data_IF_163027988037
#
_entry.id   IF_163027988037
#
_cell.length_a   1.000
_cell.length_b   1.000
_cell.length_c   1.000
_cell.angle_alpha   90.00
_cell.angle_beta   90.00
_cell.angle_gamma   90.00
#
_symmetry.space_group_name_H-M   'P 1'
#
loop_
_entity.id
_entity.type
_entity.pdbx_description
1 polymer ?
#
# COMPACT_ATOMS: atom_id res chain seq x y z
N UNK A 1 -28.55 -15.38 16.75
CA UNK A 1 -28.85 -15.89 15.52
C UNK A 1 -28.92 -14.51 14.61
N UNK A 2 -28.00 -13.55 14.60
CA UNK A 2 -27.58 -12.33 13.32
C UNK A 2 -26.41 -11.75 13.29
N UNK A 3 -25.28 -12.83 13.61
CA UNK A 3 -24.05 -13.01 13.51
C UNK A 3 -22.89 -13.55 12.28
N UNK A 4 -23.86 -14.66 11.68
CA UNK A 4 -22.99 -15.86 10.52
C UNK A 4 -23.57 -14.98 9.14
N UNK A 5 -24.01 -13.89 8.94
CA UNK A 5 -24.64 -13.95 7.25
C UNK A 5 -23.53 -12.31 6.75
N UNK A 6 -22.04 -12.29 7.30
CA UNK A 6 -21.18 -11.02 6.64
C UNK A 6 -19.96 -11.89 6.47
N UNK A 7 -19.59 -12.54 6.40
CA UNK A 7 -18.65 -13.79 5.83
C UNK A 7 -18.86 -13.73 4.46
N UNK A 8 -19.88 -13.77 3.62
CA UNK A 8 -20.18 -14.64 1.99
C UNK A 8 -20.16 -13.05 1.48
N UNK A 9 -20.60 -11.66 1.60
CA UNK A 9 -21.42 -10.72 0.99
C UNK A 9 -20.02 -10.09 -0.25
N UNK A 10 -19.99 -10.12 -1.29
CA UNK A 10 -18.87 -9.77 -2.46
C UNK A 10 -18.97 -8.47 -1.92
N UNK A 11 -18.12 -7.84 -1.37
CA UNK A 11 -17.72 -6.23 -1.02
C UNK A 11 -17.48 -5.56 -2.37
N UNK A 12 -18.30 -5.54 -2.91
CA UNK A 12 -18.34 -3.80 -4.56
C UNK A 12 -18.44 -2.86 -3.71
N UNK A 13 -16.82 -1.99 -4.12
CA UNK A 13 -16.89 -0.41 -4.00
C UNK A 13 -17.10 0.13 -5.11
N UNK A 14 -17.77 -0.50 -6.24
CA UNK A 14 -17.99 0.25 -7.32
C UNK A 14 -19.60 -0.39 -7.88
N UNK A 15 -20.34 -0.12 -8.81
CA UNK A 15 -21.54 -0.73 -9.29
C UNK A 15 -21.24 -0.83 -9.94
N UNK A 16 -20.24 -0.38 -11.40
CA UNK A 16 -20.21 -0.43 -12.56
C UNK A 16 -19.83 -2.05 -12.96
N UNK A 17 -20.09 -2.19 -13.98
CA UNK A 17 -19.43 -3.34 -14.63
C UNK A 17 -18.03 -3.25 -15.17
N UNK A 18 -17.54 -4.06 -14.67
CA UNK A 18 -16.04 -4.06 -15.51
C UNK A 18 -16.08 -5.22 -16.95
N UNK A 19 -16.61 -5.71 -17.42
CA UNK A 19 -17.15 -6.31 -18.48
C UNK A 19 -16.13 -5.69 -19.75
N UNK A 20 -15.26 -7.19 -20.17
CA UNK A 20 -13.89 -6.37 -21.24
C UNK A 20 -13.55 -4.99 -20.60
N UNK A 21 -13.28 -5.13 -19.49
CA UNK A 21 -12.48 -4.33 -19.36
C UNK A 21 -11.14 -4.71 -19.19
N UNK A 22 -9.73 -3.83 -19.52
CA UNK A 22 -8.41 -4.55 -19.09
C UNK A 22 -7.84 -3.51 -17.93
N UNK A 23 -7.42 -4.20 -17.32
CA UNK A 23 -6.52 -3.06 -15.56
C UNK A 23 -5.25 -3.64 -15.83
N UNK A 24 -4.17 -2.64 -15.56
CA UNK A 24 -3.03 -3.14 -15.52
C UNK A 24 -2.65 -2.62 -14.17
N UNK A 25 -2.09 -3.78 -13.52
CA UNK A 25 -1.27 -3.58 -12.11
C UNK A 25 0.12 -3.77 -11.96
N UNK A 26 0.40 -2.64 -11.83
CA UNK A 26 1.94 -2.74 -11.91
C UNK A 26 2.19 -3.29 -10.36
N UNK A 27 3.51 -3.69 -9.94
CA UNK A 27 3.64 -4.26 -8.38
C UNK A 27 2.78 -5.33 -8.23
N UNK A 28 2.25 -6.16 -9.08
CA UNK A 28 0.60 -6.62 -8.68
C UNK A 28 0.96 -8.53 -7.92
N UNK A 29 2.69 -8.67 -7.67
CA UNK A 29 3.26 -9.43 -6.54
C UNK A 29 3.67 -9.56 -5.61
N UNK A 30 3.13 -7.86 -5.23
CA UNK A 30 3.44 -7.00 -4.02
C UNK A 30 2.42 -7.17 -3.36
N UNK A 31 2.58 -6.60 -1.93
CA UNK A 31 1.39 -6.46 -0.73
C UNK A 31 0.35 -6.17 -1.39
N UNK A 32 -0.03 -4.63 -1.51
CA UNK A 32 -1.20 -4.26 -1.82
C UNK A 32 -1.68 -4.52 -3.54
N UNK A 33 -0.62 -4.57 -4.54
CA UNK A 33 -1.05 -5.14 -5.48
C UNK A 33 -1.70 -6.25 -5.81
N UNK A 34 -1.05 -7.04 -5.40
CA UNK A 34 -1.67 -8.36 -5.06
C UNK A 34 -2.74 -8.64 -4.61
N UNK A 35 -3.37 -7.57 -3.65
CA UNK A 35 -4.81 -7.73 -2.72
C UNK A 35 -5.79 -7.07 -3.81
N UNK A 36 -5.38 -5.48 -4.47
CA UNK A 36 -5.94 -5.06 -5.90
C UNK A 36 -6.15 -6.40 -7.25
N UNK A 37 -5.17 -7.19 -7.17
CA UNK A 37 -5.47 -8.29 -7.95
C UNK A 37 -6.83 -9.22 -7.84
N UNK A 38 -6.49 -9.80 -6.25
CA UNK A 38 -7.93 -10.58 -6.40
C UNK A 38 -9.20 -10.36 -6.12
N UNK A 39 -8.93 -9.09 -5.22
CA UNK A 39 -10.52 -7.98 -5.24
C UNK A 39 -11.31 -7.91 -6.70
N UNK A 40 -9.98 -7.90 -8.10
CA UNK A 40 -10.86 -7.64 -9.26
C UNK A 40 -11.30 -8.88 -9.49
N UNK A 41 -10.74 -10.02 -9.50
CA UNK A 41 -11.10 -11.54 -9.59
C UNK A 41 -12.32 -11.93 -9.17
N UNK A 42 -12.08 -11.52 -7.47
CA UNK A 42 -13.79 -11.48 -6.52
C UNK A 42 -14.72 -11.59 -7.08
N UNK A 43 -14.74 -9.97 -7.63
CA UNK A 43 -15.97 -9.27 -7.43
C UNK A 43 -15.90 -8.68 -8.90
N UNK A 44 -14.66 -8.50 -10.30
CA UNK A 44 -15.32 -8.49 -11.33
C UNK A 44 -14.81 -9.53 -12.30
N UNK A 45 -15.14 -10.63 -12.27
CA UNK A 45 -14.32 -11.92 -12.73
C UNK A 45 -14.79 -11.78 -14.14
N UNK A 46 -15.23 -10.04 -14.85
CA UNK A 46 -15.86 -10.10 -16.44
C UNK A 46 -14.24 -9.24 -16.65
N UNK A 47 -13.65 -8.78 -16.10
CA UNK A 47 -12.30 -7.93 -16.35
C UNK A 47 -11.49 -8.76 -16.38
N UNK A 48 -10.61 -8.33 -17.56
CA UNK A 48 -9.61 -8.92 -18.01
C UNK A 48 -7.98 -7.86 -16.77
N UNK A 49 -7.26 -8.83 -15.93
CA UNK A 49 -6.34 -8.25 -14.79
C UNK A 49 -5.35 -8.80 -15.44
N UNK A 50 -4.52 -7.31 -15.71
CA UNK A 50 -3.20 -8.06 -15.99
C UNK A 50 -2.03 -7.40 -15.13
N UNK A 51 -1.18 -8.43 -14.73
CA UNK A 51 0.10 -8.07 -13.68
C UNK A 51 1.09 -8.07 -14.23
N UNK A 52 1.76 -6.81 -13.65
CA UNK A 52 3.40 -6.73 -14.24
C UNK A 52 4.01 -6.29 -12.79
N UNK A 53 5.32 -7.44 -12.43
CA UNK A 53 6.02 -7.21 -11.15
C UNK A 53 7.27 -7.79 -11.69
N UNK A 54 8.62 -6.98 -11.31
CA UNK A 54 10.06 -7.53 -11.70
C UNK A 54 10.11 -9.06 -10.45
N UNK A 55 9.36 -9.45 -9.49
CA UNK A 55 9.72 -10.35 -8.65
C UNK A 55 10.93 -9.98 -7.68
N UNK A 56 11.12 -11.17 -6.55
CA UNK A 56 12.41 -10.90 -5.82
C UNK A 56 13.35 -11.57 -6.80
N UNK A 57 14.80 -11.13 -6.97
CA UNK A 57 15.77 -11.27 -7.53
C UNK A 57 16.57 -11.93 -6.58
N UNK A 58 16.51 -11.48 -5.00
CA UNK A 58 17.44 -11.52 -4.05
C UNK A 58 18.57 -10.22 -4.45
N UNK A 59 18.28 -9.70 -5.15
CA UNK A 59 19.30 -8.11 -5.14
C UNK A 59 18.97 -7.33 -3.83
N UNK A 60 19.87 -6.83 -3.48
CA UNK A 60 19.45 -5.62 -1.90
C UNK A 60 20.36 -4.98 -2.79
N UNK A 61 19.71 -3.64 -1.32
CA UNK A 61 19.79 -2.13 -1.66
C UNK A 61 21.18 -1.73 -0.36
N UNK A 62 21.87 -1.22 -0.63
CA UNK A 62 23.03 -0.76 0.18
C UNK A 62 22.98 -0.86 1.67
N UNK A 63 21.84 -0.49 1.99
CA UNK A 63 21.04 -1.07 3.51
C UNK A 63 21.07 -2.36 3.66
N UNK A 64 20.66 -3.25 2.80
CA UNK A 64 21.16 -5.07 3.01
C UNK A 64 19.53 -4.79 2.94
N UNK A 65 18.72 -4.40 2.51
CA UNK A 65 16.81 -4.58 2.48
C UNK A 65 16.54 -4.89 0.67
N UNK A 66 15.89 -5.38 0.65
CA UNK A 66 15.73 -6.46 -0.80
C UNK A 66 15.25 -5.14 -1.32
N UNK A 67 15.41 -5.18 -3.08
CA UNK A 67 14.80 -3.90 -4.07
C UNK A 67 13.52 -4.43 -4.59
N UNK A 68 13.15 -5.72 -4.58
CA UNK A 68 11.65 -6.10 -4.84
C UNK A 68 11.05 -6.82 -4.07
N UNK A 69 10.21 -7.03 -3.91
CA UNK A 69 9.30 -7.35 -2.73
C UNK A 69 8.38 -8.44 -3.28
N UNK A 70 8.48 -8.27 -4.81
CA UNK A 70 6.96 -9.13 -5.40
C UNK A 70 7.35 -10.80 -5.06
N UNK A 71 6.68 -11.27 -4.65
CA UNK A 71 6.68 -13.15 -4.17
C UNK A 71 5.76 -13.81 -4.83
N UNK A 72 6.12 -15.42 -6.07
CA UNK A 72 4.47 -15.85 -5.97
C UNK A 72 3.55 -16.06 -4.71
N UNK A 73 4.32 -16.70 -3.22
CA UNK A 73 3.16 -16.96 -2.96
C UNK A 73 1.25 -16.15 -2.71
N UNK A 74 2.31 -14.85 -2.91
CA UNK A 74 1.31 -13.50 -3.36
C UNK A 74 0.04 -13.82 -4.17
N UNK A 75 0.92 -14.81 -4.80
CA UNK A 75 -0.18 -14.84 -5.84
C UNK A 75 -1.10 -16.33 -6.57
N UNK A 76 -0.71 -17.26 -5.36
CA UNK A 76 -1.25 -18.47 -4.89
C UNK A 76 -3.12 -18.22 -5.43
N UNK A 77 -3.86 -18.75 -6.46
CA UNK A 77 -5.07 -18.60 -6.79
C UNK A 77 -5.32 -17.40 -7.67
N UNK A 78 -4.69 -16.87 -8.10
CA UNK A 78 -4.39 -15.89 -8.94
C UNK A 78 -4.60 -16.36 -10.78
N UNK A 79 -5.62 -15.97 -11.01
CA UNK A 79 -6.36 -16.73 -12.43
C UNK A 79 -5.97 -15.82 -13.76
N UNK A 80 -5.24 -14.40 -13.31
CA UNK A 80 -5.56 -13.39 -14.40
C UNK A 80 -4.14 -13.66 -15.13
N UNK A 81 -3.80 -12.74 -16.32
CA UNK A 81 -2.06 -12.30 -16.37
C UNK A 81 -0.90 -11.82 -15.98
N UNK A 82 0.42 -12.95 -16.03
CA UNK A 82 1.57 -12.33 -14.91
C UNK A 82 2.37 -12.20 -16.12
N UNK A 83 2.80 -11.03 -16.30
CA UNK A 83 4.16 -10.92 -16.97
C UNK A 83 5.21 -10.41 -15.45
N UNK A 84 6.36 -11.09 -15.96
CA UNK A 84 7.91 -10.85 -15.22
C UNK A 84 8.30 -9.84 -15.72
N UNK A 85 8.51 -8.70 -15.28
CA UNK A 85 9.47 -7.65 -15.93
C UNK A 85 9.45 -6.13 -15.05
N UNK A 86 11.05 -5.53 -15.30
CA UNK A 86 11.12 -4.42 -14.74
C UNK A 86 10.18 -3.10 -15.02
N UNK A 87 9.75 -2.56 -14.39
CA UNK A 87 8.95 -1.17 -15.08
C UNK A 87 9.91 0.02 -15.55
N UNK A 88 10.84 -0.30 -15.23
CA UNK A 88 12.49 0.31 -16.00
C UNK A 88 12.52 0.41 -16.83
N UNK A 89 12.20 -1.23 -17.61
CA UNK A 89 12.24 -1.57 -19.02
C UNK A 89 11.77 -1.06 -20.44
N UNK A 90 12.31 -0.56 -21.42
CA UNK A 90 11.52 0.40 -22.18
C UNK A 90 10.70 -0.62 -23.17
N UNK A 91 11.56 -1.60 -23.56
CA UNK A 91 10.86 -2.57 -24.57
C UNK A 91 9.76 -3.21 -23.63
N UNK A 92 9.70 -3.73 -22.53
CA UNK A 92 8.82 -4.32 -21.49
C UNK A 92 7.24 -3.15 -21.72
N UNK A 93 7.65 -1.75 -21.51
CA UNK A 93 6.47 -0.97 -21.42
C UNK A 93 6.45 -1.04 -23.44
N UNK A 94 7.26 -0.56 -23.94
CA UNK A 94 6.49 -1.09 -25.45
C UNK A 94 5.81 -2.12 -25.64
N UNK A 95 6.22 -3.38 -25.41
CA UNK A 95 4.94 -4.47 -25.58
C UNK A 95 3.90 -4.51 -25.02
N UNK A 96 4.13 -3.88 -23.62
CA UNK A 96 2.63 -3.44 -22.58
C UNK A 96 1.66 -2.88 -23.72
N UNK A 97 2.28 -1.43 -24.05
CA UNK A 97 1.63 -0.73 -25.04
C UNK A 97 1.31 -1.10 -26.41
N UNK A 98 2.16 -1.87 -27.12
CA UNK A 98 1.40 -2.70 -28.55
C UNK A 98 0.18 -3.19 -27.88
N UNK A 99 0.71 -4.60 -27.55
CA UNK A 99 -0.30 -5.66 -27.39
C UNK A 99 -2.03 -5.51 -26.22
N UNK A 100 -1.92 -4.53 -25.57
CA UNK A 100 -2.88 -4.29 -24.61
C UNK A 100 -3.55 -2.91 -25.20
N UNK A 101 -4.79 -2.87 -24.82
CA UNK A 101 -5.01 -1.69 -24.32
C UNK A 101 -6.07 -1.46 -23.32
N UNK A 102 -5.41 -0.97 -22.11
CA UNK A 102 -5.77 -0.56 -20.98
C UNK A 102 -7.11 0.31 -20.81
N UNK A 103 -7.95 0.34 -19.73
CA UNK A 103 -9.10 0.81 -19.46
C UNK A 103 -8.66 1.81 -18.09
N UNK A 104 -7.71 0.93 -16.91
CA UNK A 104 -7.55 1.05 -15.82
C UNK A 104 -5.96 0.80 -15.61
N UNK A 105 -5.26 1.75 -14.99
CA UNK A 105 -3.99 1.14 -14.94
C UNK A 105 -3.71 1.55 -13.13
N UNK A 106 -3.59 0.38 -12.22
CA UNK A 106 -2.97 0.71 -10.91
C UNK A 106 -1.48 0.61 -10.99
N UNK A 107 -1.00 1.46 -10.51
CA UNK A 107 0.93 1.83 -10.38
C UNK A 107 0.96 1.30 -8.59
N UNK A 108 1.34 0.48 -8.40
CA UNK A 108 2.09 -0.01 -7.26
C UNK A 108 3.20 -0.48 -7.06
N UNK A 109 4.06 -0.35 -8.32
CA UNK A 109 5.34 -0.64 -8.12
C UNK A 109 5.99 0.59 -7.69
N UNK A 110 6.86 0.01 -6.87
CA UNK A 110 7.98 1.34 -6.37
C UNK A 110 8.77 0.51 -5.47
N UNK A 111 10.20 1.58 -5.62
CA UNK A 111 10.73 1.03 -4.63
C UNK A 111 10.35 1.56 -2.98
N UNK A 112 10.09 0.78 -2.28
CA UNK A 112 9.10 1.38 -1.04
C UNK A 112 9.58 1.57 -0.14
N UNK A 113 11.29 1.67 0.19
CA UNK A 113 11.99 1.69 1.36
C UNK A 113 12.39 2.72 1.76
N UNK A 114 11.59 3.36 2.81
CA UNK A 114 12.12 4.58 3.54
C UNK A 114 13.76 5.12 4.03
N UNK A 115 14.33 3.82 3.94
CA UNK A 115 15.94 3.85 4.30
C UNK A 115 17.03 3.70 3.46
N UNK A 116 16.40 3.87 2.21
CA UNK A 116 17.49 3.74 0.69
C UNK A 116 18.13 4.50 0.68
N UNK A 117 19.30 4.45 0.70
CA UNK A 117 19.88 5.55 -0.11
C UNK A 117 20.49 5.80 -1.32
N UNK A 118 19.81 5.04 -1.98
CA UNK A 118 20.37 4.84 -3.43
C UNK A 118 18.94 5.93 -4.74
N UNK A 119 19.59 7.12 -4.53
CA UNK A 119 19.01 8.12 -4.74
C UNK A 119 18.71 8.11 -6.40
N UNK A 120 19.44 8.15 -7.22
CA UNK A 120 19.25 8.01 -8.53
C UNK A 120 18.34 6.76 -8.89
N UNK A 121 18.74 5.42 -8.29
CA UNK A 121 18.01 4.63 -8.51
C UNK A 121 16.36 4.28 -8.22
N UNK A 122 16.51 5.02 -7.33
CA UNK A 122 14.78 5.52 -6.53
C UNK A 122 13.87 6.69 -7.48
N UNK A 123 14.69 7.94 -7.94
CA UNK A 123 13.98 8.40 -8.95
C UNK A 123 13.80 7.74 -10.32
N UNK A 124 14.84 7.07 -10.58
CA UNK A 124 14.57 5.96 -11.78
C UNK A 124 13.43 5.48 -11.89
N UNK A 125 13.54 4.57 -10.45
CA UNK A 125 11.89 3.78 -10.64
C UNK A 125 10.71 4.60 -10.30
N UNK A 126 10.73 5.13 -9.08
CA UNK A 126 9.67 5.40 -8.57
C UNK A 126 9.15 6.92 -9.97
N UNK A 127 9.71 7.61 -10.27
CA UNK A 127 9.51 9.10 -11.00
C UNK A 127 9.73 8.76 -12.50
N UNK A 128 10.42 8.41 -13.28
CA UNK A 128 10.96 8.41 -13.98
C UNK A 128 9.75 6.81 -15.05
N UNK A 129 10.07 5.44 -14.35
CA UNK A 129 9.40 4.68 -14.94
C UNK A 129 7.30 5.05 -14.61
N UNK A 130 6.72 5.77 -13.61
CA UNK A 130 5.73 6.48 -13.19
C UNK A 130 5.38 7.50 -14.74
N UNK A 131 6.37 7.84 -15.16
CA UNK A 131 6.25 8.78 -16.02
C UNK A 131 6.09 8.36 -17.34
N UNK A 132 6.81 7.30 -17.65
CA UNK A 132 6.17 6.28 -19.14
C UNK A 132 5.04 5.98 -18.50
N UNK A 133 4.29 5.27 -17.74
CA UNK A 133 3.17 4.55 -17.32
C UNK A 133 1.92 5.81 -17.46
N UNK A 134 2.13 7.05 -17.31
CA UNK A 134 1.65 8.10 -17.46
C UNK A 134 1.26 8.15 -19.14
N UNK A 135 2.52 8.77 -20.03
CA UNK A 135 2.25 8.94 -20.87
C UNK A 135 1.43 7.19 -21.86
N UNK A 136 1.81 6.24 -21.13
CA UNK A 136 1.12 5.04 -21.84
C UNK A 136 -0.52 5.41 -21.16
N UNK A 137 -0.74 5.75 -20.16
CA UNK A 137 -2.36 5.96 -19.57
C UNK A 137 -3.09 6.83 -20.81
N UNK A 138 -2.20 8.04 -20.93
CA UNK A 138 -2.83 8.85 -21.83
C UNK A 138 -3.02 8.26 -23.39
N UNK A 139 -1.99 7.59 -23.88
CA UNK A 139 -2.34 6.85 -25.05
C UNK A 139 -3.34 6.32 -25.36
N UNK A 140 -3.63 5.43 -23.95
CA UNK A 140 -4.76 4.05 -24.35
C UNK A 140 -6.14 5.00 -23.58
N UNK A 141 -6.28 6.29 -23.49
CA UNK A 141 -6.99 7.09 -22.82
C UNK A 141 -7.44 6.16 -21.27
N UNK A 142 -6.40 5.51 -20.59
CA UNK A 142 -6.97 4.76 -19.62
C UNK A 142 -6.85 5.47 -18.37
N UNK A 143 -7.63 5.32 -17.27
CA UNK A 143 -7.29 6.06 -15.99
C UNK A 143 -6.56 5.43 -14.89
N UNK A 144 -5.73 6.13 -14.69
CA UNK A 144 -4.72 6.01 -13.63
C UNK A 144 -4.72 6.21 -12.04
N UNK A 145 -4.87 5.37 -11.70
CA UNK A 145 -4.62 5.56 -10.23
C UNK A 145 -3.04 5.22 -9.21
N UNK A 146 -2.09 5.59 -8.52
CA UNK A 146 -1.10 5.18 -8.23
C UNK A 146 -0.84 5.47 -6.57
N UNK A 147 0.05 4.22 -6.37
CA UNK A 147 0.90 4.44 -4.82
C UNK A 147 1.36 6.23 -4.49
N UNK A 148 1.24 7.17 -3.89
CA UNK A 148 1.70 7.63 -3.09
C UNK A 148 1.73 7.82 -1.93
N UNK A 149 2.64 8.21 -0.59
CA UNK A 149 3.18 8.00 0.68
C UNK A 149 2.72 9.27 1.67
N UNK A 150 2.40 8.92 2.74
CA UNK A 150 2.53 10.10 3.49
C UNK A 150 4.01 10.29 4.02
N UNK A 151 4.75 9.85 3.20
CA UNK A 151 5.93 10.37 3.45
C UNK A 151 6.53 11.69 2.82
N UNK A 152 5.74 11.56 2.07
CA UNK A 152 5.58 13.03 1.42
C UNK A 152 5.88 14.22 2.49
N UNK A 153 5.24 13.97 3.52
CA UNK A 153 4.88 15.18 4.42
C UNK A 153 5.74 15.37 5.32
N UNK A 154 7.26 13.98 5.25
CA UNK A 154 8.21 14.51 6.37
C UNK A 154 7.80 14.89 7.81
N UNK A 155 8.10 15.94 8.24
CA UNK A 155 7.84 16.15 9.67
C UNK A 155 6.94 17.43 9.84
N UNK A 156 5.84 17.17 8.81
CA UNK A 156 4.66 18.32 8.80
C UNK A 156 3.33 18.03 9.93
N UNK A 157 2.87 19.33 10.28
CA UNK A 157 2.14 19.12 11.89
C UNK A 157 0.87 17.76 11.32
N UNK A 158 0.44 17.28 11.92
CA UNK A 158 -0.72 16.75 12.13
C UNK A 158 -2.17 17.20 12.80
N UNK A 159 -3.07 16.57 11.82
CA UNK A 159 -3.28 15.85 11.08
C UNK A 159 -2.99 16.80 9.58
N UNK A 160 -1.96 15.61 8.87
CA UNK A 160 -1.24 15.90 7.68
C UNK A 160 -2.40 16.61 6.70
N UNK A 161 -2.43 17.42 5.58
CA UNK A 161 -2.80 17.53 4.66
C UNK A 161 -2.12 18.32 3.63
N UNK A 162 -2.99 17.70 2.28
CA UNK A 162 -2.14 17.75 0.87
C UNK A 162 -1.90 19.31 0.91
N UNK A 163 -0.94 19.51 0.55
CA UNK A 163 -0.13 21.19 0.53
C UNK A 163 1.01 21.74 1.42
N UNK A 164 1.18 21.07 2.70
CA UNK A 164 2.45 20.74 3.51
C UNK A 164 3.01 19.98 3.45
N UNK A 165 3.63 19.20 2.47
CA UNK A 165 4.67 18.60 1.94
C UNK A 165 6.05 19.24 2.61
N UNK A 166 7.06 17.91 3.03
CA UNK A 166 8.09 18.38 3.27
C UNK A 166 8.96 17.20 3.84
N UNK A 167 8.97 16.42 2.55
CA UNK A 167 9.56 15.11 2.71
C UNK A 167 11.42 15.17 2.96
N UNK A 168 11.52 14.24 4.23
CA UNK A 168 12.72 14.31 4.90
C UNK A 168 13.70 13.38 4.57
N UNK A 169 13.36 12.31 3.30
CA UNK A 169 14.13 11.37 2.56
C UNK A 169 13.72 10.89 1.37
N UNK A 170 14.73 10.39 0.94
CA UNK A 170 14.60 10.32 -1.00
C UNK A 170 13.50 9.34 -1.45
N UNK A 171 12.98 8.48 -0.74
CA UNK A 171 11.47 7.92 -0.95
C UNK A 171 10.69 9.16 -0.81
N UNK A 172 10.28 9.60 0.07
CA UNK A 172 9.32 10.90 0.14
C UNK A 172 9.44 11.33 -0.73
N UNK A 173 10.68 12.14 -0.93
CA UNK A 173 10.97 13.34 -2.34
C UNK A 173 10.07 12.67 -3.21
N UNK A 174 10.67 10.91 -3.87
CA UNK A 174 10.50 10.35 -5.30
C UNK A 174 8.61 10.44 -5.32
N UNK A 175 8.04 10.38 -4.01
CA UNK A 175 6.47 10.15 -4.23
C UNK A 175 5.71 11.28 -4.31
N UNK A 176 6.83 12.89 -3.64
CA UNK A 176 6.15 13.84 -3.97
C UNK A 176 6.39 14.73 -4.98
N UNK A 177 7.52 13.79 -6.38
CA UNK A 177 7.88 14.14 -7.19
C UNK A 177 7.00 13.55 -8.64
N UNK A 178 6.37 12.29 -7.90
CA UNK A 178 5.07 11.67 -8.75
C UNK A 178 3.88 12.70 -8.50
N UNK A 179 3.57 13.13 -7.37
CA UNK A 179 2.40 14.01 -7.11
C UNK A 179 2.23 15.49 -8.12
N UNK A 180 3.57 16.07 -8.53
CA UNK A 180 4.11 16.98 -9.20
C UNK A 180 3.84 16.69 -10.55
N UNK A 181 4.27 15.79 -11.27
CA UNK A 181 3.82 15.05 -12.46
C UNK A 181 2.89 14.90 -12.72
N UNK A 182 1.96 14.23 -11.96
CA UNK A 182 0.48 14.29 -12.05
C UNK A 182 -0.38 15.85 -11.73
N UNK A 183 0.07 16.78 -11.05
CA UNK A 183 -0.36 17.83 -11.07
C UNK A 183 -0.64 18.18 -12.96
N UNK A 184 0.87 18.38 -13.28
CA UNK A 184 1.22 18.83 -14.40
C UNK A 184 0.72 18.51 -15.90
N UNK A 185 0.00 16.83 -15.80
CA UNK A 185 -0.95 16.08 -16.23
C UNK A 185 -2.18 16.49 -16.76
N UNK A 186 -2.44 16.63 -15.03
CA UNK A 186 -4.18 17.16 -15.15
C UNK A 186 -4.42 18.41 -15.83
N UNK A 187 -3.33 18.97 -15.96
CA UNK A 187 -3.50 20.67 -17.09
C UNK A 187 -3.81 20.03 -18.29
N UNK A 188 -3.27 19.16 -18.72
CA UNK A 188 -3.09 18.70 -20.19
C UNK A 188 -3.76 17.64 -20.72
N UNK A 189 -4.63 16.58 -19.88
CA UNK A 189 -5.32 15.31 -20.14
C UNK A 189 -6.30 15.36 -19.86
N UNK A 190 -7.54 14.72 -20.20
CA UNK A 190 -8.90 14.15 -19.94
C UNK A 190 -8.96 13.01 -19.45
N UNK A 191 -8.11 11.97 -19.56
CA UNK A 191 -8.05 10.83 -18.54
C UNK A 191 -8.03 11.06 -17.28
N UNK A 192 -8.57 10.82 -16.34
CA UNK A 192 -8.89 10.43 -14.63
C UNK A 192 -7.43 10.23 -13.92
N UNK A 193 -6.81 10.77 -13.24
CA UNK A 193 -5.60 10.87 -12.49
C UNK A 193 -5.59 10.76 -11.08
N UNK A 194 -5.59 9.82 -9.76
CA UNK A 194 -5.84 9.86 -8.62
C UNK A 194 -4.37 9.17 -8.06
N UNK A 195 -3.92 9.99 -7.23
CA UNK A 195 -2.78 9.38 -6.19
C UNK A 195 -2.95 9.34 -4.86
N UNK A 196 -3.28 8.46 -4.52
CA UNK A 196 -3.36 8.08 -3.32
C UNK A 196 -2.11 7.99 -2.03
N UNK A 197 -1.99 8.72 -1.48
CA UNK A 197 -1.05 8.87 -0.44
C UNK A 197 -1.33 7.54 1.14
N UNK A 198 -0.74 6.39 1.08
CA UNK A 198 -1.26 5.54 2.08
C UNK A 198 -0.38 6.07 2.98
N UNK A 199 -1.22 5.81 4.26
CA UNK A 199 -0.68 5.88 5.80
C UNK A 199 -0.15 4.52 5.81
N UNK A 200 -0.07 4.15 7.25
CA UNK A 200 0.70 2.93 8.06
C UNK A 200 -0.24 1.58 7.24
N UNK A 201 -0.07 1.00 6.47
CA UNK A 201 -0.62 -0.18 5.67
C UNK A 201 -0.38 -1.64 6.24
N UNK A 202 -1.52 -2.14 6.80
CA UNK A 202 -0.83 -3.44 7.46
C UNK A 202 -2.43 -4.76 6.87
N UNK A 203 -1.87 -5.45 6.51
CA UNK A 203 -3.12 -6.96 6.49
C UNK A 203 -2.53 -8.25 5.68
N UNK A 204 -3.27 -8.92 5.28
CA UNK A 204 -2.79 -10.40 4.29
C UNK A 204 -1.68 -10.04 3.34
N UNK A 205 -0.84 -10.75 2.84
CA UNK A 205 0.19 -10.76 1.51
C UNK A 205 1.59 -9.33 2.26
N UNK A 206 1.18 -8.77 3.58
CA UNK A 206 2.62 -8.29 3.61
C UNK A 206 3.86 -9.09 4.03
N UNK A 207 4.03 -10.19 4.15
CA UNK A 207 4.83 -11.14 4.99
C UNK A 207 6.37 -11.03 4.26
N UNK A 208 5.93 -10.94 2.83
CA UNK A 208 6.98 -11.20 2.29
C UNK A 208 7.62 -9.67 1.80
N UNK A 209 8.00 -8.60 2.21
CA UNK A 209 8.26 -7.32 2.53
C UNK A 209 9.36 -7.66 3.64
N UNK A 210 9.75 -8.51 4.73
CA UNK A 210 10.90 -8.87 5.37
C UNK A 210 10.64 -7.87 6.71
N UNK A 211 11.75 -7.14 6.64
CA UNK A 211 12.21 -6.28 7.38
C UNK A 211 11.16 -4.67 7.51
N UNK A 212 10.34 -4.87 6.61
CA UNK A 212 9.99 -3.50 6.48
C UNK A 212 8.27 -3.63 6.28
N UNK A 213 8.00 -4.85 6.41
CA UNK A 213 6.56 -5.50 6.57
C UNK A 213 5.88 -4.37 8.44
N UNK A 214 4.73 -4.40 8.35
CA UNK A 214 3.92 -3.33 9.37
C UNK A 214 4.48 -4.06 10.75
N UNK A 215 4.43 -3.35 11.43
CA UNK A 215 4.74 -4.03 13.33
C UNK A 215 3.33 -4.63 14.16
N UNK A 216 2.18 -4.63 13.00
CA UNK A 216 1.16 -5.48 13.34
C UNK A 216 1.74 -6.98 13.13
N UNK A 217 2.10 -6.94 11.88
CA UNK A 217 2.74 -8.62 11.57
C UNK A 217 4.16 -9.10 12.55
N UNK A 218 4.84 -7.61 12.58
CA UNK A 218 6.54 -8.16 13.44
C UNK A 218 6.07 -8.48 14.67
N UNK A 219 4.89 -7.36 15.56
CA UNK A 219 4.56 -7.81 16.71
C UNK A 219 4.15 -9.14 17.08
N UNK A 220 2.97 -9.50 16.07
CA UNK A 220 2.41 -11.28 15.88
C UNK A 220 3.69 -11.94 16.04
N UNK A 221 4.31 -12.16 15.49
CA UNK A 221 5.39 -13.02 15.49
C UNK A 221 6.52 -13.38 16.49
N UNK A 222 6.34 -12.08 17.04
CA UNK A 222 7.58 -12.11 18.18
C UNK A 222 6.52 -12.70 19.20
N UNK A 223 5.08 -12.34 19.62
CA UNK A 223 4.45 -13.25 20.07
C UNK A 223 3.69 -14.52 20.30
N UNK A 224 3.91 -14.70 19.25
CA UNK A 224 3.71 -16.29 18.52
C UNK A 224 5.08 -17.02 19.31
N UNK A 225 6.53 -16.36 19.13
CA UNK A 225 7.29 -17.33 19.08
C UNK A 225 7.96 -16.77 20.59
N UNK A 226 6.78 -16.56 21.54
CA UNK A 226 6.57 -16.50 23.31
C UNK A 226 7.98 -15.98 23.35
N UNK A 227 8.46 -14.49 22.03
CA UNK A 227 9.53 -13.56 22.66
C UNK A 227 8.32 -12.22 23.01
N UNK A 228 9.24 -11.65 24.22
CA UNK A 228 8.24 -10.23 24.39
C UNK A 228 8.89 -9.28 23.36
N UNK A 229 7.26 -8.65 23.23
CA UNK A 229 7.55 -7.43 22.19
C UNK A 229 8.30 -6.30 22.09
N UNK A 230 9.01 -6.08 21.53
CA UNK A 230 10.04 -5.21 21.74
C UNK A 230 9.78 -3.74 21.19
N UNK A 231 9.27 -2.71 22.49
CA UNK A 231 9.08 -1.30 22.15
C UNK A 231 10.02 -0.38 22.18
N UNK A 232 9.81 0.94 21.54
CA UNK A 232 10.47 2.02 22.24
C UNK A 232 10.15 2.44 23.13
N UNK A 233 10.83 3.44 24.61
CA UNK A 233 10.32 3.73 25.34
C UNK A 233 9.63 4.80 25.08
N UNK A 234 8.82 5.24 25.50
CA UNK A 234 7.91 6.39 25.68
C UNK A 234 6.91 5.99 23.69
N UNK A 235 6.46 4.57 23.47
CA UNK A 235 6.14 3.79 22.10
C UNK A 235 4.55 4.65 22.63
N UNK A 236 3.82 4.54 23.96
CA UNK A 236 2.41 5.22 24.10
C UNK A 236 2.41 5.97 23.50
N UNK A 237 3.41 7.12 23.27
CA UNK A 237 3.09 8.51 22.69
C UNK A 237 3.76 8.79 21.20
N UNK A 238 4.13 7.65 20.60
CA UNK A 238 4.44 7.20 19.14
C UNK A 238 3.48 6.72 18.48
N UNK A 239 2.28 8.04 17.76
CA UNK A 239 1.21 7.75 17.05
C UNK A 239 0.93 7.37 15.71
N UNK A 240 0.93 6.91 14.86
CA UNK A 240 0.36 6.59 13.74
C UNK A 240 -1.05 6.10 13.16
N UNK A 241 -1.42 6.91 11.58
CA UNK A 241 -2.47 6.16 11.53
C UNK A 241 -2.54 4.48 10.65
N UNK A 242 -3.00 3.79 11.08
CA UNK A 242 -2.56 2.39 10.99
C UNK A 242 -3.83 2.21 10.31
N UNK A 243 -4.00 1.76 8.87
CA UNK A 243 -5.16 1.56 8.08
C UNK A 243 -4.95 0.12 7.45
N UNK A 244 -6.07 -0.83 7.71
CA UNK A 244 -6.10 -2.01 7.19
C UNK A 244 -6.12 -2.38 5.73
N UNK A 245 -5.96 -2.83 5.01
CA UNK A 245 -5.48 -3.42 3.34
C UNK A 245 -7.10 -3.57 2.69
N UNK A 246 -7.92 -3.56 3.23
CA UNK A 246 -9.47 -3.35 2.96
C UNK A 246 -9.76 -1.90 2.89
N UNK A 247 -9.52 -1.00 3.46
CA UNK A 247 -9.41 0.11 3.26
C UNK A 247 -8.84 0.77 1.94
N UNK A 248 -7.64 0.07 1.70
CA UNK A 248 -6.79 0.62 0.75
C UNK A 248 -7.46 0.46 -0.39
N UNK A 249 -8.13 -0.95 -0.18
CA UNK A 249 -8.73 -1.82 -1.90
C UNK A 249 -9.84 -0.87 -1.75
N UNK A 250 -10.86 -0.61 -1.28
CA UNK A 250 -11.99 0.32 -0.94
C UNK A 250 -11.33 2.03 -1.86
N UNK A 251 -10.05 2.76 -1.02
CA UNK A 251 -9.77 3.88 -1.91
C UNK A 251 -9.35 3.43 -3.29
N UNK A 252 -8.62 3.26 -3.43
CA UNK A 252 -8.36 2.31 -4.43
C UNK A 252 -9.17 2.47 -5.73
N UNK A 253 -9.99 1.34 -5.45
CA UNK A 253 -11.69 1.41 -6.27
C UNK A 253 -12.64 2.31 -6.48
N UNK A 254 -12.63 3.22 -5.26
CA UNK A 254 -13.78 4.59 -5.29
C UNK A 254 -12.68 5.25 -6.23
N UNK A 255 -11.57 5.27 -6.18
CA UNK A 255 -10.72 6.63 -7.36
C UNK A 255 -10.51 6.12 -8.82
N UNK A 256 -11.22 5.10 -9.29
CA UNK A 256 -11.78 4.69 -10.36
C UNK A 256 -12.62 6.00 -10.93
N UNK A 257 -13.51 6.49 -10.10
CA UNK A 257 -14.44 7.02 -10.32
C UNK A 257 -14.76 8.57 -9.49
N UNK A 258 -13.31 9.15 -9.48
CA UNK A 258 -13.23 10.00 -8.68
C UNK A 258 -14.03 11.94 -9.19
N UNK A 259 -14.78 12.15 -7.98
CA UNK A 259 -15.52 13.78 -8.61
C UNK A 259 -14.27 14.92 -8.90
N UNK A 260 -13.44 14.34 -8.35
CA UNK A 260 -12.57 15.32 -8.84
C UNK A 260 -10.88 14.40 -8.87
N UNK A 261 -10.65 14.44 -10.18
CA UNK A 261 -8.69 14.18 -10.28
C UNK A 261 -7.57 15.48 -9.01
N UNK A 262 -7.11 14.47 -8.53
CA UNK A 262 -5.63 15.13 -7.70
C UNK A 262 -5.27 13.62 -6.52
N UNK A 263 -4.44 14.76 -5.54
CA UNK A 263 -4.16 13.52 -4.88
C UNK A 263 -4.88 13.69 -3.45
N UNK A 264 -4.65 12.21 -2.52
CA UNK A 264 -5.49 12.36 -1.34
C UNK A 264 -4.95 11.35 -0.44
N UNK A 265 -5.34 11.47 0.56
CA UNK A 265 -5.09 10.80 1.79
C UNK A 265 -5.52 9.70 2.28
N UNK A 266 -5.38 8.67 2.17
CA UNK A 266 -5.82 7.46 2.65
C UNK A 266 -5.23 7.07 4.09
N UNK A 267 -5.69 7.08 5.04
CA UNK A 267 -5.89 6.11 6.62
C UNK A 267 -6.91 6.58 6.99
N UNK A 268 -7.25 5.94 7.97
CA UNK A 268 -8.26 6.22 9.14
C UNK A 268 -8.78 7.62 9.76
N UNK A 269 -7.95 8.78 9.62
CA UNK A 269 -7.92 9.62 10.27
C UNK A 269 -7.95 9.75 11.85
N UNK A 270 -7.76 8.75 12.30
CA UNK A 270 -7.08 7.92 13.52
C UNK A 270 -5.94 7.72 14.01
N UNK A 271 -5.07 8.35 14.28
CA UNK A 271 -3.51 7.92 14.99
C UNK A 271 -3.78 6.94 16.48
N UNK A 272 -3.08 5.89 16.47
CA UNK A 272 -2.80 4.53 17.63
C UNK A 272 -1.48 4.59 17.82
N UNK A 273 -1.09 4.35 18.63
CA UNK A 273 0.04 3.87 19.55
C UNK A 273 0.83 2.46 18.84
N UNK A 274 2.15 2.52 18.85
CA UNK A 274 2.42 1.40 18.75
C UNK A 274 1.93 0.06 20.27
N UNK A 275 1.83 0.85 21.22
CA UNK A 275 1.47 0.04 22.45
C UNK A 275 0.15 -0.72 22.42
N UNK A 276 -0.85 -0.03 21.50
CA UNK A 276 -2.39 -0.68 21.67
C UNK A 276 -2.08 -1.78 20.21
N UNK A 277 -1.15 -1.62 19.18
CA UNK A 277 -1.09 -2.73 18.63
C UNK A 277 -0.29 -4.11 19.41
N UNK A 278 0.49 -3.73 19.99
CA UNK A 278 0.38 -5.01 21.40
C UNK A 278 -0.54 -5.71 22.12
N UNK A 279 -1.26 -4.81 22.55
CA UNK A 279 -2.40 -4.93 23.63
C UNK A 279 -3.45 -5.40 22.89
N UNK A 280 -4.10 -5.27 21.50
CA UNK A 280 -4.47 -5.88 20.63
C UNK A 280 -4.27 -6.96 20.56
N UNK A 281 -2.98 -7.23 19.97
CA UNK A 281 -2.53 -8.49 19.34
C UNK A 281 -2.73 -9.39 20.56
N UNK A 282 -2.40 -8.90 21.59
CA UNK A 282 -2.09 -10.09 22.78
C UNK A 282 -3.88 -10.19 23.06
N UNK A 283 -4.26 -9.55 22.84
CA UNK A 283 -5.45 -9.63 23.55
C UNK A 283 -6.93 -10.67 22.26
N UNK A 284 -6.40 -10.78 21.03
CA UNK A 284 -6.43 -11.71 19.71
C UNK A 284 -5.69 -13.13 20.15
N UNK A 285 -4.43 -13.13 20.21
CA UNK A 285 -3.55 -14.15 20.59
C UNK A 285 -4.04 -15.14 21.68
N UNK A 286 -4.32 -14.80 23.01
CA UNK A 286 -4.70 -15.34 23.90
C UNK A 286 -3.48 -15.04 25.06
N UNK A 287 -2.58 -14.01 24.61
CA UNK A 287 -1.24 -13.92 25.37
C UNK A 287 -1.04 -12.94 26.60
N UNK A 288 -0.25 -12.52 27.45
CA UNK A 288 -0.01 -11.77 28.07
C UNK A 288 1.76 -11.78 28.45
N UNK A 289 2.50 -11.66 27.56
CA UNK A 289 3.67 -10.98 27.93
C UNK A 289 4.19 -9.68 28.11
N UNK A 290 5.32 -9.89 29.02
CA UNK A 290 5.31 -8.45 29.12
C UNK A 290 6.09 -7.77 28.05
N UNK A 291 6.19 -6.69 27.69
CA UNK A 291 7.24 -6.06 26.90
C UNK A 291 8.41 -5.56 27.46
N UNK A 292 9.69 -5.36 26.31
CA UNK A 292 10.56 -5.20 26.45
C UNK A 292 10.83 -3.33 26.22
N UNK A 293 11.12 -2.86 26.97
CA UNK A 293 11.24 -1.10 25.78
C UNK A 293 12.77 -0.65 26.21
N UNK A 294 13.09 -0.29 24.98
CA UNK A 294 14.14 -0.02 24.47
C UNK A 294 14.20 1.37 23.88
N UNK A 295 15.82 1.83 24.53
CA UNK A 295 15.49 3.11 24.15
C UNK A 295 15.68 3.71 22.86
N UNK A 296 14.73 4.77 22.08
CA UNK A 296 14.62 5.14 20.69
C UNK A 296 16.28 5.55 19.83
N UNK A 297 16.56 4.81 19.16
CA UNK A 297 17.43 5.09 18.44
C UNK A 297 17.20 6.40 17.32
N UNK A 298 16.36 6.76 17.36
CA UNK A 298 16.06 7.76 16.01
C UNK A 298 15.54 9.13 16.66
N UNK A 299 15.95 9.48 17.93
CA UNK A 299 14.75 10.39 18.61
C UNK A 299 15.38 11.72 17.75
N UNK A 300 15.98 12.29 17.05
CA UNK A 300 16.38 13.56 15.91
C UNK A 300 15.63 13.53 14.76
N UNK A 301 15.26 12.38 14.33
CA UNK A 301 14.20 12.06 12.81
C UNK A 301 13.24 11.62 13.25
N UNK A 302 12.70 11.21 13.68
CA UNK A 302 11.48 10.26 14.57
C UNK A 302 9.85 11.33 14.01
N UNK A 303 9.10 10.92 13.47
CA UNK A 303 8.04 11.56 13.55
C UNK A 303 7.41 10.35 14.84
N UNK A 304 6.68 11.91 15.70
CA UNK A 304 5.97 11.12 17.02
C UNK A 304 4.83 10.99 16.63
N UNK A 305 4.17 12.15 15.49
CA UNK A 305 2.32 11.93 15.30
C UNK A 305 2.10 11.89 13.88
N UNK A 306 1.78 10.89 13.37
CA UNK A 306 1.26 11.00 11.61
C UNK A 306 -0.64 10.48 11.85
N UNK A 307 -1.19 11.69 10.83
CA UNK A 307 -2.78 11.54 10.92
C UNK A 307 -2.91 11.78 9.64
N UNK A 308 -3.87 11.31 9.24
CA UNK A 308 -4.34 11.55 8.00
C UNK A 308 -5.55 12.39 8.32
N UNK A 309 -5.48 13.75 7.54
CA UNK A 309 -6.57 14.22 7.16
C UNK A 309 -7.23 13.54 5.95
N UNK A 310 -8.50 12.90 6.24
CA UNK A 310 -9.53 12.32 5.23
C UNK A 310 -10.64 13.03 4.72
N UNK A 311 -10.95 14.20 5.21
CA UNK A 311 -12.00 15.24 4.95
C UNK A 311 -12.37 15.56 3.26
N UNK A 312 -10.91 15.40 2.59
CA UNK A 312 -11.31 15.71 1.00
C UNK A 312 -11.29 14.35 0.63
N UNK A 313 -10.90 13.43 1.16
CA UNK A 313 -10.79 11.81 0.26
C UNK A 313 -12.51 11.33 0.32
N UNK A 314 -12.79 11.59 1.66
CA UNK A 314 -14.21 11.01 1.45
C UNK A 314 -15.33 12.11 0.54
N UNK A 315 -14.94 13.00 0.70
CA UNK A 315 -16.06 14.20 -0.11
C UNK A 315 -16.25 13.72 -1.21
N UNK A 316 -14.40 13.40 -2.24
CA UNK A 316 -14.13 13.23 -3.76
C UNK A 316 -14.41 12.33 -3.90
N UNK A 317 -14.14 11.20 -3.34
CA UNK A 317 -13.79 9.67 -3.86
C UNK A 317 -14.86 9.02 -2.93
N UNK A 318 -15.71 9.45 -2.02
CA UNK A 318 -16.37 8.80 -1.26
C UNK A 318 -15.66 7.44 -0.41
N UNK A 319 -14.36 7.71 0.06
CA UNK A 319 -13.96 6.46 0.90
C UNK A 319 -14.38 6.62 2.23
N UNK A 320 -14.53 6.07 2.75
CA UNK A 320 -14.78 5.95 4.42
C UNK A 320 -13.93 4.93 5.12
N UNK A 321 -12.83 4.79 5.86
CA UNK A 321 -12.87 3.56 6.28
C UNK A 321 -13.61 2.82 7.21
N UNK A 322 -13.60 2.17 6.87
CA UNK A 322 -14.34 0.64 7.71
C UNK A 322 -14.16 -0.04 8.38
N UNK A 323 -12.76 -0.46 8.94
CA UNK A 323 -11.99 -0.99 9.98
C UNK A 323 -11.19 0.11 10.68
N UNK A 324 -11.73 0.02 11.87
CA UNK A 324 -11.04 0.35 13.35
C UNK A 324 -9.92 -0.93 13.70
N UNK A 325 -8.85 0.10 14.49
CA UNK A 325 -7.48 -1.25 14.90
C UNK A 325 -7.77 -2.36 15.21
N UNK A 326 -8.94 -2.57 16.05
CA UNK A 326 -9.36 -3.91 16.18
C UNK A 326 -9.89 -4.57 15.56
N UNK A 327 -10.84 -4.03 14.73
CA UNK A 327 -11.18 -5.16 13.87
C UNK A 327 -10.41 -5.79 12.48
N UNK A 328 -9.34 -4.74 12.32
CA UNK A 328 -8.55 -4.85 11.47
C UNK A 328 -7.28 -5.75 11.81
N UNK A 329 -7.26 -6.08 12.90
CA UNK A 329 -5.81 -6.39 13.60
C UNK A 329 -6.72 -8.54 13.82
N UNK A 330 -8.43 -7.73 14.34
CA UNK A 330 -8.69 -9.31 14.30
C UNK A 330 -9.17 -10.32 13.53
N UNK A 331 -9.35 -9.73 12.04
CA UNK A 331 -9.29 -10.00 10.87
C UNK A 331 -8.36 -11.09 10.08
N UNK A 332 -6.87 -10.38 10.72
CA UNK A 332 -5.52 -10.15 10.50
C UNK A 332 -4.92 -11.43 10.99
N UNK A 333 -5.68 -12.27 12.26
CA UNK A 333 -4.54 -12.67 13.23
C UNK A 333 -4.42 -14.57 12.76
N UNK A 334 -5.60 -14.90 12.20
CA UNK A 334 -5.27 -16.06 11.81
C UNK A 334 -4.41 -16.44 10.20
N UNK A 335 -4.51 -14.95 9.67
CA UNK A 335 -3.37 -15.26 8.82
C UNK A 335 -1.96 -14.94 9.15
N UNK A 336 -1.52 -14.46 10.51
CA UNK A 336 -0.28 -13.77 11.28
C UNK A 336 -0.13 -15.48 12.09
N UNK A 337 -0.63 -16.27 12.14
CA UNK A 337 -0.61 -17.52 12.78
C UNK A 337 -0.69 -18.44 11.82
N UNK A 338 -0.86 -18.54 10.31
CA UNK A 338 -0.98 -19.40 9.23
C UNK A 338 0.68 -19.07 8.65
N UNK A 339 0.87 -18.11 8.42
CA UNK A 339 2.10 -17.44 8.38
C UNK A 339 3.34 -17.41 9.36
N UNK A 340 3.21 -17.19 10.38
CA UNK A 340 3.61 -17.60 11.20
C UNK A 340 4.38 -19.85 11.61
N UNK A 341 3.30 -20.52 11.37
CA UNK A 341 3.33 -21.68 11.32
C UNK A 341 4.56 -22.34 10.09
N UNK A 342 3.97 -21.67 9.25
CA UNK A 342 4.43 -22.11 7.25
C UNK A 342 5.45 -21.57 6.86
N UNK A 343 6.13 -20.18 7.82
CA UNK A 343 7.08 -19.38 7.31
C UNK A 343 8.29 -19.09 8.05
N UNK A 344 8.05 -19.03 9.42
CA UNK A 344 8.50 -18.57 10.41
C UNK A 344 9.08 -19.75 11.49
N UNK A 345 8.30 -20.63 11.53
CA UNK A 345 8.53 -22.14 12.81
C UNK A 345 9.23 -23.07 11.84
#
# INVERSE_FOLDING_TARGET
>A
MFIETLVGEKMKYINDSLKNKTILITGGAGFIGSNLAFYFQKNHPDAKVVIVDSFRSGETLSNGNLKSFGHFKNLLGFHGEIISGDINDKELLKNLHDNYKFDYIFHEAAISDTTALEQDLMIKTNVNAYKDLLDMAVSHNANMIYASSAATYGNAESPQRVGREAPNNVYGFSKLSMDYLTREYLKKVNIKIVGLRYFNVYGPREYFKNTTASMVLQFGHQILSGKKPKLFEGSDKILRDFIYIEDIIQANVKAMHPRKCGIYNVGTGKARSFQDIVDILQRELGTKLKCEYIPNPFIGSYQFHTEANIATTTELLGYIPAYEMEDGIKAYVDEIRRIYDEEVK
#
